data_IF_503135882970
#
_entry.id   IF_503135882970
#
_cell.length_a   1.000
_cell.length_b   1.000
_cell.length_c   1.000
_cell.angle_alpha   90.00
_cell.angle_beta   90.00
_cell.angle_gamma   90.00
#
_symmetry.space_group_name_H-M   'P 1'
#
loop_
_entity.id
_entity.type
_entity.pdbx_description
1 polymer ?
#
# COMPACT_ATOMS: atom_id res chain seq x y z
N UNK A 1 37.92 -31.02 31.98
CA UNK A 1 36.68 -30.41 31.69
C UNK A 1 36.45 -29.99 30.33
N UNK A 2 35.23 -31.14 30.00
CA UNK A 2 35.06 -30.68 28.35
C UNK A 2 34.03 -29.72 28.27
N UNK A 3 34.31 -28.98 27.23
CA UNK A 3 33.62 -27.33 26.57
C UNK A 3 32.73 -28.11 25.80
N UNK A 4 31.54 -28.20 25.84
CA UNK A 4 30.52 -28.33 24.64
C UNK A 4 30.45 -26.94 23.88
N UNK A 5 30.47 -26.61 22.80
CA UNK A 5 30.24 -25.31 22.09
C UNK A 5 29.10 -26.08 21.60
N UNK A 6 27.57 -25.44 21.64
CA UNK A 6 26.69 -26.05 21.67
C UNK A 6 26.24 -24.42 20.40
N UNK A 7 26.48 -24.63 19.13
CA UNK A 7 26.17 -24.21 18.47
C UNK A 7 24.44 -24.37 17.77
N UNK A 8 23.71 -23.03 18.14
CA UNK A 8 22.64 -22.97 18.61
C UNK A 8 22.02 -22.19 16.85
N UNK A 9 21.57 -22.99 15.97
CA UNK A 9 20.92 -22.52 14.58
C UNK A 9 19.81 -22.08 15.33
N UNK A 10 19.75 -20.68 15.98
CA UNK A 10 18.26 -20.16 15.60
C UNK A 10 17.75 -20.22 14.65
N UNK A 11 16.53 -20.96 13.99
CA UNK A 11 15.47 -21.03 13.15
C UNK A 11 14.89 -19.41 13.21
N UNK A 12 15.65 -18.70 12.38
CA UNK A 12 14.66 -17.45 12.62
C UNK A 12 13.11 -17.46 12.45
N UNK A 13 12.46 -17.51 13.51
CA UNK A 13 11.27 -17.01 13.15
C UNK A 13 11.07 -16.08 11.81
N UNK A 14 10.25 -16.34 10.86
CA UNK A 14 10.08 -15.29 9.74
C UNK A 14 9.21 -14.35 10.71
N UNK A 15 9.87 -13.05 11.05
CA UNK A 15 8.92 -11.84 11.85
C UNK A 15 7.51 -12.07 11.30
N UNK A 16 6.46 -11.39 12.07
CA UNK A 16 4.91 -11.15 11.48
C UNK A 16 4.81 -10.09 10.91
N UNK A 17 3.92 -9.72 10.35
CA UNK A 17 3.91 -8.48 9.21
C UNK A 17 2.64 -8.33 10.21
N UNK A 18 2.41 -6.88 10.69
CA UNK A 18 1.78 -6.37 11.58
C UNK A 18 0.71 -5.27 10.36
N UNK A 19 -0.28 -4.71 10.75
CA UNK A 19 -0.98 -4.19 9.88
C UNK A 19 -1.55 -2.92 11.08
N UNK A 20 -1.13 -1.97 11.08
CA UNK A 20 -1.64 -0.67 11.78
C UNK A 20 -2.62 0.18 11.21
N UNK A 21 -3.86 0.21 11.66
CA UNK A 21 -4.50 1.15 11.07
C UNK A 21 -4.68 2.66 11.59
N UNK A 22 -4.48 3.53 10.60
CA UNK A 22 -4.33 4.91 10.54
C UNK A 22 -5.81 5.73 9.98
N UNK A 23 -6.01 7.03 9.98
CA UNK A 23 -6.63 8.22 9.32
C UNK A 23 -6.64 7.91 7.99
N UNK A 24 -5.39 7.63 7.49
CA UNK A 24 -5.40 7.57 6.04
C UNK A 24 -5.06 6.16 5.43
N UNK A 25 -5.14 5.02 6.15
CA UNK A 25 -5.36 4.05 5.62
C UNK A 25 -4.25 2.82 6.81
N UNK A 26 -2.99 2.17 6.23
CA UNK A 26 -2.63 1.26 6.91
C UNK A 26 -1.28 1.71 7.05
N UNK A 27 -0.51 1.77 8.20
CA UNK A 27 0.93 1.15 8.17
C UNK A 27 1.41 -0.48 8.18
N UNK A 28 2.18 -0.77 7.27
CA UNK A 28 2.37 -2.32 7.30
C UNK A 28 3.85 -2.41 7.44
N UNK A 29 4.11 -3.24 8.97
CA UNK A 29 5.32 -3.38 9.51
C UNK A 29 6.00 -4.51 9.05
N UNK A 30 7.09 -4.64 9.48
CA UNK A 30 7.75 -6.01 9.66
C UNK A 30 8.96 -5.53 10.90
N UNK A 31 8.45 -6.19 12.05
CA UNK A 31 8.71 -6.47 13.08
C UNK A 31 8.41 -4.78 13.62
N UNK A 32 9.95 -3.75 13.93
CA UNK A 32 9.59 -2.21 14.40
C UNK A 32 9.42 -1.07 13.09
N UNK A 33 9.76 -2.06 12.11
CA UNK A 33 10.24 -1.51 10.86
C UNK A 33 8.59 -1.15 10.02
N UNK A 34 8.62 0.23 9.59
CA UNK A 34 7.33 0.63 8.71
C UNK A 34 8.03 0.06 6.98
N UNK A 35 7.47 -1.07 6.22
CA UNK A 35 7.96 -1.25 5.24
C UNK A 35 6.86 -1.13 4.12
N UNK A 36 5.63 -0.51 4.15
CA UNK A 36 4.87 -0.01 3.14
C UNK A 36 3.71 0.44 3.97
N UNK A 37 2.70 1.25 3.24
CA UNK A 37 1.94 1.99 3.84
C UNK A 37 0.72 1.92 2.39
N UNK A 38 -0.44 1.72 2.98
CA UNK A 38 -1.73 1.68 1.98
C UNK A 38 -2.25 2.72 2.38
N UNK A 39 -2.29 3.70 1.69
CA UNK A 39 -3.04 4.79 1.54
C UNK A 39 -4.50 5.00 0.49
N UNK A 40 -5.31 5.41 1.51
CA UNK A 40 -6.82 5.64 0.80
C UNK A 40 -7.21 7.40 1.13
N UNK A 41 -6.16 7.97 0.91
CA UNK A 41 -6.63 9.82 1.10
C UNK A 41 -6.67 10.02 -0.31
N UNK A 42 -7.45 11.18 -0.77
CA UNK A 42 -7.95 11.47 -2.10
C UNK A 42 -7.16 12.52 -2.38
N UNK A 43 -5.71 12.68 -1.71
CA UNK A 43 -4.91 13.67 -2.59
C UNK A 43 -3.93 12.76 -2.01
N UNK A 44 -2.71 12.03 -3.61
CA UNK A 44 -3.52 12.69 -4.82
C UNK A 44 -4.69 12.75 -5.25
N UNK A 45 -5.07 12.97 -5.71
CA UNK A 45 -6.24 13.05 -6.87
C UNK A 45 -6.24 11.20 -7.42
N UNK A 46 -7.13 10.31 -7.58
CA UNK A 46 -7.26 9.11 -8.50
C UNK A 46 -7.82 7.91 -8.01
N UNK A 47 -6.97 7.68 -6.75
CA UNK A 47 -6.95 6.12 -5.97
C UNK A 47 -6.50 5.40 -5.16
N UNK A 48 -6.96 4.86 -3.96
CA UNK A 48 -5.74 3.77 -3.46
C UNK A 48 -4.80 3.09 -3.65
N UNK A 49 -4.18 3.15 -3.21
CA UNK A 49 -2.57 2.38 -3.57
C UNK A 49 -1.55 2.15 -2.10
N UNK A 50 -0.62 1.12 -2.73
CA UNK A 50 0.77 1.14 -1.65
C UNK A 50 1.65 2.11 -2.20
N UNK A 51 2.09 2.64 -1.15
CA UNK A 51 3.43 3.76 -1.30
C UNK A 51 4.59 2.98 -0.16
N UNK A 52 5.27 3.75 -0.35
CA UNK A 52 6.79 3.78 1.03
C UNK A 52 7.08 1.98 0.72
N UNK A 53 6.82 1.64 -0.40
CA UNK A 53 7.32 -0.06 -0.55
C UNK A 53 8.98 0.00 -0.27
N UNK A 54 9.45 -0.83 0.73
CA UNK A 54 10.87 -0.98 0.54
C UNK A 54 11.03 -2.34 0.54
N UNK A 55 11.79 -2.92 0.33
CA UNK A 55 12.68 -4.56 0.79
C UNK A 55 13.16 -4.16 2.24
N UNK A 56 13.00 -5.72 3.00
CA UNK A 56 13.46 -6.11 4.27
C UNK A 56 14.73 -5.18 4.31
N UNK A 57 15.82 -5.45 3.98
CA UNK A 57 17.15 -4.83 4.14
C UNK A 57 16.81 -2.83 3.88
N UNK A 58 15.36 -2.54 3.22
CA UNK A 58 15.59 -1.13 3.01
C UNK A 58 15.76 -0.33 2.26
N UNK A 59 15.83 -1.26 1.38
CA UNK A 59 15.43 -0.40 -0.18
C UNK A 59 14.34 -0.28 -1.11
N UNK A 60 13.98 1.06 -1.50
CA UNK A 60 12.74 1.62 -1.64
C UNK A 60 12.34 1.03 -3.03
N UNK A 61 11.35 -0.01 -2.97
CA UNK A 61 11.15 -0.17 -4.53
C UNK A 61 9.89 0.53 -5.47
N UNK A 62 9.39 1.86 -4.64
CA UNK A 62 8.48 2.29 -5.36
C UNK A 62 8.80 3.86 -5.59
N UNK A 63 8.29 4.76 -6.08
CA UNK A 63 8.68 6.28 -6.22
C UNK A 63 8.43 6.81 -4.61
N UNK A 64 8.98 8.11 -4.94
CA UNK A 64 8.52 8.98 -3.54
C UNK A 64 7.33 8.84 -3.47
N UNK A 65 6.69 9.10 -1.99
CA UNK A 65 5.77 9.40 -1.48
C UNK A 65 5.73 10.18 -0.01
N UNK A 66 5.44 11.33 0.24
CA UNK A 66 4.98 12.30 -1.06
C UNK A 66 6.12 12.41 -2.20
N UNK A 67 5.45 12.90 -3.47
CA UNK A 67 6.63 13.27 -4.58
C UNK A 67 6.91 14.16 -4.46
N UNK A 68 8.47 14.45 -4.46
CA UNK A 68 9.76 15.10 -4.31
C UNK A 68 9.89 15.77 -5.45
N UNK A 69 10.72 17.05 -5.63
CA UNK A 69 11.39 17.62 -6.80
C UNK A 69 12.65 16.27 -7.46
N UNK A 70 12.59 15.28 -6.61
CA UNK A 70 14.33 14.35 -7.63
C UNK A 70 12.95 13.38 -8.39
N UNK A 71 12.13 13.04 -8.29
CA UNK A 71 10.93 12.25 -8.89
C UNK A 71 11.01 12.43 -10.20
N UNK A 72 10.54 12.17 -11.41
CA UNK A 72 10.49 12.30 -13.01
C UNK A 72 8.88 12.51 -13.05
N UNK A 73 8.66 13.54 -13.24
CA UNK A 73 7.04 14.35 -13.85
C UNK A 73 6.30 13.33 -14.82
N UNK A 74 7.03 12.48 -15.55
CA UNK A 74 7.42 11.85 -16.76
C UNK A 74 5.33 10.70 -16.90
N UNK A 75 5.06 10.32 -16.12
CA UNK A 75 4.16 9.24 -15.38
C UNK A 75 3.81 9.48 -13.78
N UNK A 76 2.93 10.37 -13.40
CA UNK A 76 2.55 10.80 -12.41
C UNK A 76 1.75 9.72 -11.78
N UNK A 77 1.07 9.15 -12.47
CA UNK A 77 0.00 7.88 -11.93
C UNK A 77 1.16 6.51 -11.60
N UNK A 78 2.37 6.21 -11.74
CA UNK A 78 2.79 5.27 -11.12
C UNK A 78 3.71 5.52 -10.08
N UNK A 79 2.78 6.21 -8.88
CA UNK A 79 3.49 6.78 -7.65
C UNK A 79 3.03 5.04 -6.42
N UNK A 80 3.19 4.08 -6.69
CA UNK A 80 3.48 2.99 -6.11
C UNK A 80 2.54 1.89 -6.59
N UNK A 81 1.77 0.39 -5.90
CA UNK A 81 1.52 -0.47 -6.08
C UNK A 81 0.25 -0.18 -6.28
N UNK A 82 -0.56 -0.69 -7.12
CA UNK A 82 -1.96 0.35 -7.58
C UNK A 82 -3.36 -0.98 -8.04
N UNK A 83 -4.27 -1.09 -7.53
CA UNK A 83 -4.93 -1.51 -8.85
C UNK A 83 -6.55 -0.50 -9.01
N UNK A 84 -6.95 -0.73 -10.62
CA UNK A 84 -7.32 0.13 -11.21
C UNK A 84 -7.88 0.08 -12.78
N UNK A 85 -9.22 0.35 -13.20
CA UNK A 85 -9.73 0.31 -14.39
C UNK A 85 -8.73 1.31 -15.76
N UNK A 86 -8.22 1.26 -17.10
CA UNK A 86 -8.09 2.35 -18.00
C UNK A 86 -9.18 3.01 -17.81
N UNK A 87 -10.25 2.84 -18.37
CA UNK A 87 -11.54 3.29 -18.80
C UNK A 87 -12.21 2.37 -18.00
N UNK A 88 -13.69 3.57 -17.28
CA UNK A 88 -14.63 3.46 -16.76
C UNK A 88 -16.08 4.50 -17.33
N UNK A 89 -17.02 4.02 -18.18
CA UNK A 89 -18.11 5.32 -18.81
C UNK A 89 -17.32 6.45 -19.41
N UNK A 90 -16.10 5.67 -19.92
CA UNK A 90 -15.33 7.10 -20.77
C UNK A 90 -14.49 8.03 -19.89
N UNK A 91 -14.23 7.55 -18.66
CA UNK A 91 -13.66 8.37 -17.72
C UNK A 91 -12.15 7.58 -17.61
N UNK A 92 -10.49 7.86 -17.83
CA UNK A 92 -9.23 7.65 -17.64
C UNK A 92 -9.01 7.49 -15.69
N UNK A 93 -8.92 6.20 -15.41
CA UNK A 93 -8.58 6.11 -13.74
C UNK A 93 -7.20 5.69 -14.01
N UNK A 94 -6.70 5.03 -14.78
CA UNK A 94 -5.10 4.59 -14.96
C UNK A 94 -4.28 5.72 -15.05
N UNK A 95 -4.33 7.09 -15.80
CA UNK A 95 -3.88 8.25 -15.77
C UNK A 95 -4.46 9.72 -14.50
N UNK A 96 -5.32 8.66 -13.63
CA UNK A 96 -5.80 9.60 -12.61
C UNK A 96 -6.45 10.68 -13.15
N UNK A 97 -7.31 10.87 -13.87
CA UNK A 97 -8.72 11.75 -14.26
C UNK A 97 -10.01 11.38 -13.74
N UNK A 98 -10.03 10.22 -13.04
CA UNK A 98 -11.22 9.76 -12.21
C UNK A 98 -10.75 9.81 -10.97
N UNK A 99 -11.84 9.44 -10.23
CA UNK A 99 -12.32 9.29 -8.44
C UNK A 99 -12.34 7.77 -8.40
N UNK A 100 -11.11 6.89 -7.59
CA UNK A 100 -11.75 5.70 -6.95
C UNK A 100 -11.86 6.14 -5.49
N UNK A 101 -12.78 6.38 -4.60
CA UNK A 101 -12.64 6.17 -3.54
C UNK A 101 -12.72 4.87 -2.67
N UNK A 102 -11.98 5.21 -1.61
CA UNK A 102 -12.32 3.93 -0.55
C UNK A 102 -13.63 4.28 0.02
N UNK A 103 -14.05 2.59 0.02
CA UNK A 103 -15.35 2.57 0.82
C UNK A 103 -15.07 2.42 2.09
N UNK A 104 -14.80 1.44 2.35
CA UNK A 104 -14.30 0.14 3.50
C UNK A 104 -13.28 -0.72 3.17
N UNK A 105 -13.18 -1.21 4.88
CA UNK A 105 -12.05 -2.25 4.52
C UNK A 105 -13.37 -3.67 5.09
N UNK A 106 -13.22 -4.42 4.00
CA UNK A 106 -14.62 -5.48 3.95
C UNK A 106 -14.30 -6.65 5.63
N UNK A 107 -12.94 -6.83 5.45
CA UNK A 107 -12.67 -7.32 7.10
C UNK A 107 -11.90 -6.85 7.98
N UNK A 108 -12.01 -7.23 9.21
CA UNK A 108 -10.89 -6.20 9.88
C UNK A 108 -9.43 -6.76 9.01
N UNK A 109 -8.06 -5.64 9.48
CA UNK A 109 -6.92 -6.41 8.52
C UNK A 109 -6.72 -7.23 9.58
N UNK A 110 -5.71 -8.41 8.77
CA UNK A 110 -5.61 -9.56 9.87
C UNK A 110 -3.72 -9.75 9.67
N UNK A 111 -3.71 -9.43 10.89
CA UNK A 111 -1.70 -9.91 11.24
C UNK A 111 -1.38 -11.05 11.04
N UNK A 112 -0.09 -11.58 10.15
CA UNK A 112 0.80 -13.19 10.24
C UNK A 112 1.52 -12.67 9.18
N UNK A 113 1.70 -13.90 9.30
CA UNK A 113 3.09 -14.25 7.76
C UNK A 113 2.30 -15.51 6.59
N UNK A 114 1.70 -14.83 5.70
CA UNK A 114 0.78 -14.08 5.39
C UNK A 114 0.12 -12.79 6.26
N UNK A 115 -0.04 -11.89 6.35
CA UNK A 115 -0.87 -11.22 7.12
C UNK A 115 -1.60 -10.16 6.15
N UNK A 116 -3.27 -10.13 5.69
CA UNK A 116 -4.02 -10.06 5.14
C UNK A 116 -4.84 -8.67 5.17
N UNK A 117 -5.63 -8.10 4.34
CA UNK A 117 -6.28 -7.24 4.43
C UNK A 117 -7.52 -6.91 3.13
N UNK A 118 -8.40 -6.68 2.90
CA UNK A 118 -9.49 -6.54 1.82
C UNK A 118 -9.90 -4.81 2.09
N UNK A 119 -9.69 -4.10 0.94
CA UNK A 119 -10.62 -3.02 1.09
C UNK A 119 -11.37 -3.02 -0.14
N UNK A 120 -12.22 -2.14 0.14
CA UNK A 120 -13.44 -1.88 -1.24
C UNK A 120 -12.96 -0.48 -1.41
N UNK A 121 -13.33 -0.26 -2.89
CA UNK A 121 -13.37 1.26 -3.42
C UNK A 121 -14.55 1.30 -4.47
N UNK A 122 -15.43 2.31 -4.63
CA UNK A 122 -16.43 3.05 -5.35
C UNK A 122 -15.38 3.63 -6.29
N UNK A 123 -16.09 3.61 -7.60
CA UNK A 123 -15.49 4.30 -8.79
C UNK A 123 -16.72 5.56 -9.32
N UNK A 124 -16.24 6.87 -9.56
CA UNK A 124 -16.73 7.44 -9.19
C UNK A 124 -17.16 8.33 -10.36
N UNK A 125 -18.71 8.86 -11.16
CA UNK A 125 -18.23 9.46 -12.70
C UNK A 125 -18.54 11.32 -12.14
N UNK A 126 -18.40 11.56 -13.20
CA UNK A 126 -17.42 12.82 -13.31
C UNK A 126 -18.06 14.37 -12.31
N UNK A 127 -19.63 13.87 -12.07
CA UNK A 127 -20.25 14.53 -10.49
C UNK A 127 -19.25 14.21 -9.20
N UNK A 128 -18.49 13.47 -9.17
CA UNK A 128 -17.33 12.88 -8.14
C UNK A 128 -18.27 12.50 -6.86
N UNK A 129 -19.35 11.93 -7.21
CA UNK A 129 -21.14 11.15 -6.37
C UNK A 129 -21.65 10.45 -6.40
N UNK A 130 -22.09 9.78 -8.11
CA UNK A 130 -22.30 8.69 -8.84
C UNK A 130 -21.49 7.98 -9.08
N UNK A 131 -21.89 6.42 -7.99
CA UNK A 131 -21.17 5.33 -8.41
C UNK A 131 -21.13 4.66 -9.34
N UNK A 132 -20.12 4.76 -10.33
CA UNK A 132 -20.09 3.70 -11.69
C UNK A 132 -19.85 2.33 -11.30
N UNK A 133 -19.00 2.20 -10.02
CA UNK A 133 -19.10 0.51 -9.53
C UNK A 133 -18.62 0.29 -7.78
#
# INVERSE_FOLDING_TARGET
MLSMIGILFGQGASEEIKLKKTSSGLDIYYGEKVIAEFSHTQTPQGRPFLCNIHSLDGIKVTRNYPITDKDQDDHPHHQGLFHTFSQLNGIDFWHMKGVAKHRLFTAPPKDGNPATFSAESIYLDRDGNTPLL
#
